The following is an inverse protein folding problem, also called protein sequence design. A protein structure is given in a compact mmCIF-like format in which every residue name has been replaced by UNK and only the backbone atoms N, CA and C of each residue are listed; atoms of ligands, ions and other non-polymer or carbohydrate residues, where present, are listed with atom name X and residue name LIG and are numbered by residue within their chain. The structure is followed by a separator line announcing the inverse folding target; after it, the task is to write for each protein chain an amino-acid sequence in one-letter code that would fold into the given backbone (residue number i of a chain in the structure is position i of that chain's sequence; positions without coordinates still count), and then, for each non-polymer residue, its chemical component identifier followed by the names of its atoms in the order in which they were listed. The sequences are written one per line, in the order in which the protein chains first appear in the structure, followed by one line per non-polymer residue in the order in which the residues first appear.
data_IF_818064989592
#
_entry.id   IF_818064989592
#
_cell.length_a   1.000
_cell.length_b   1.000
_cell.length_c   1.000
_cell.angle_alpha   90.00
_cell.angle_beta   90.00
_cell.angle_gamma   90.00
#
_symmetry.space_group_name_H-M   'P 1'
#
loop_
_entity.id
_entity.type
_entity.pdbx_description
1 polymer ?
#
# COMPACT_ATOMS: atom_id res chain seq x y z
N UNK A 1 -3.46 23.22 16.75
CA UNK A 1 -2.19 24.23 16.89
C UNK A 1 -1.55 23.61 16.16
N UNK A 2 -0.42 24.14 15.44
CA UNK A 2 0.78 24.14 14.84
C UNK A 2 1.95 23.51 15.59
N UNK A 3 2.68 21.89 14.85
CA UNK A 3 3.36 21.65 15.77
C UNK A 3 4.49 22.92 14.71
N UNK A 4 5.46 23.14 15.38
CA UNK A 4 6.65 24.08 14.92
C UNK A 4 7.83 22.68 14.53
N UNK A 5 8.41 21.74 15.09
CA UNK A 5 8.75 20.86 15.20
C UNK A 5 8.46 19.82 14.53
N UNK A 6 7.63 19.35 13.33
CA UNK A 6 7.27 18.62 12.18
C UNK A 6 8.34 18.45 11.51
N UNK A 7 9.08 19.50 10.79
CA UNK A 7 10.19 19.00 9.99
C UNK A 7 11.48 18.38 10.40
N UNK A 8 11.44 18.36 11.80
CA UNK A 8 12.94 17.87 12.36
C UNK A 8 12.26 16.63 12.60
N UNK A 9 11.00 16.14 13.29
CA UNK A 9 10.72 15.12 13.54
C UNK A 9 10.14 14.33 12.36
N UNK A 10 9.60 14.45 11.00
CA UNK A 10 9.87 14.36 10.07
C UNK A 10 11.14 13.29 9.50
N UNK A 11 12.22 14.48 10.12
CA UNK A 11 14.11 13.97 8.99
C UNK A 11 14.49 12.96 9.81
N UNK A 12 14.06 13.17 11.48
CA UNK A 12 14.79 12.09 12.62
C UNK A 12 13.99 10.73 12.09
N UNK A 13 12.42 10.84 11.53
CA UNK A 13 12.03 9.48 10.75
C UNK A 13 12.41 8.57 9.64
N UNK A 14 13.57 9.43 8.86
CA UNK A 14 14.07 9.34 8.10
C UNK A 14 12.60 9.71 6.45
N UNK A 15 12.00 10.22 6.99
CA UNK A 15 10.43 10.45 6.04
C UNK A 15 11.05 11.94 4.74
N UNK A 16 11.94 12.36 5.15
CA UNK A 16 12.27 13.63 4.14
C UNK A 16 13.89 13.13 3.16
N UNK A 17 13.32 13.09 2.09
CA UNK A 17 14.42 12.90 0.80
C UNK A 17 14.52 14.02 0.35
N UNK A 18 14.03 14.64 -0.25
CA UNK A 18 14.30 16.18 -0.96
C UNK A 18 13.38 16.88 -0.35
N UNK A 19 14.19 18.53 -0.45
CA UNK A 19 12.75 19.65 -0.43
C UNK A 19 13.39 20.72 -1.17
N UNK A 20 12.60 21.64 -1.51
CA UNK A 20 12.75 23.24 -2.23
C UNK A 20 13.97 23.97 -2.01
N UNK A 21 13.52 23.71 -0.65
CA UNK A 21 14.44 24.78 0.23
C UNK A 21 14.30 24.95 2.34
N UNK A 22 15.31 24.76 2.61
CA UNK A 22 14.99 23.99 3.52
C UNK A 22 14.60 24.72 4.96
N UNK A 23 15.32 25.90 4.61
CA UNK A 23 15.38 26.94 5.54
C UNK A 23 14.01 28.06 5.67
N UNK A 24 13.46 28.07 3.95
CA UNK A 24 11.64 28.68 3.62
C UNK A 24 11.02 27.55 3.85
N UNK A 25 11.01 26.41 3.98
CA UNK A 25 10.26 25.18 4.67
C UNK A 25 10.05 25.35 5.85
N UNK A 26 10.83 25.51 6.91
CA UNK A 26 10.69 25.15 8.47
C UNK A 26 10.09 26.88 8.34
N UNK A 27 10.05 28.11 7.80
CA UNK A 27 9.26 28.87 7.97
C UNK A 27 8.02 29.03 7.49
N UNK A 28 8.22 28.11 6.77
CA UNK A 28 6.30 28.24 5.92
C UNK A 28 5.18 27.26 6.49
N UNK A 29 5.95 26.47 7.43
CA UNK A 29 4.95 25.53 8.11
C UNK A 29 5.06 26.13 9.90
N UNK A 30 5.54 26.95 9.81
CA UNK A 30 5.34 27.54 11.28
C UNK A 30 4.14 28.07 11.31
N UNK A 31 3.31 28.38 9.83
CA UNK A 31 2.15 28.83 10.06
C UNK A 31 0.98 27.32 9.43
N UNK A 32 -0.31 27.61 9.27
CA UNK A 32 -1.24 26.60 8.91
C UNK A 32 -0.83 26.69 7.46
N UNK A 33 -0.60 25.60 6.58
CA UNK A 33 -0.95 25.85 5.27
C UNK A 33 -1.40 24.59 4.59
N UNK A 34 -1.90 24.76 3.18
CA UNK A 34 -2.65 23.69 2.83
C UNK A 34 -1.24 22.28 1.95
N UNK A 35 -1.41 21.22 2.01
CA UNK A 35 -0.25 20.34 1.42
C UNK A 35 -0.89 19.31 0.81
N UNK A 36 -0.32 19.10 -0.35
CA UNK A 36 -1.12 18.01 -1.08
C UNK A 36 -0.38 16.84 -1.64
N UNK A 37 -0.89 15.30 -1.81
CA UNK A 37 -0.24 14.38 -2.66
C UNK A 37 -1.07 13.83 -3.40
N UNK A 38 -0.76 13.57 -4.34
CA UNK A 38 -1.82 13.19 -5.79
C UNK A 38 -1.53 11.32 -5.48
N UNK A 39 -2.40 10.46 -6.15
CA UNK A 39 -2.94 9.24 -6.24
C UNK A 39 -3.42 8.86 -7.36
N UNK A 40 -2.44 8.42 -8.83
CA UNK A 40 -3.07 8.04 -9.92
C UNK A 40 -3.64 6.26 -9.28
N UNK A 41 -4.80 6.51 -10.27
CA UNK A 41 -5.59 5.20 -10.24
C UNK A 41 -5.48 3.94 -11.23
N UNK A 42 -4.34 3.10 -10.59
CA UNK A 42 -3.45 2.28 -11.75
C UNK A 42 -4.21 0.87 -11.24
N UNK A 43 -5.35 1.15 -10.20
CA UNK A 43 -6.15 -0.39 -9.89
C UNK A 43 -6.62 0.00 -9.05
N UNK A 44 -8.07 -0.75 -8.63
CA UNK A 44 -9.23 -0.37 -7.91
C UNK A 44 -8.44 -0.23 -6.42
N UNK A 45 -7.22 -0.25 -6.34
CA UNK A 45 -6.82 0.03 -4.47
C UNK A 45 -5.82 0.59 -4.29
N UNK A 46 -5.81 1.42 -3.53
CA UNK A 46 -4.12 1.35 -2.63
C UNK A 46 -3.09 0.28 -2.35
N UNK A 47 -2.10 0.06 -2.32
CA UNK A 47 -1.46 -0.80 -1.64
C UNK A 47 -0.46 -0.18 -0.49
N UNK A 48 -0.07 -0.29 -0.21
CA UNK A 48 1.49 -0.90 1.06
C UNK A 48 2.24 0.66 0.76
N UNK A 49 2.88 0.93 -0.56
CA UNK A 49 2.88 1.47 -0.75
C UNK A 49 2.44 3.39 -1.10
N UNK A 50 1.32 2.69 -1.21
CA UNK A 50 0.62 4.15 -0.75
C UNK A 50 0.55 4.66 0.27
N UNK A 51 0.82 3.71 1.14
CA UNK A 51 0.15 4.20 2.84
C UNK A 51 1.47 4.95 3.01
N UNK A 52 2.69 5.29 3.01
CA UNK A 52 3.49 6.32 3.21
C UNK A 52 3.26 8.02 3.68
N UNK A 53 2.77 8.21 1.73
CA UNK A 53 2.23 9.58 1.19
C UNK A 53 1.13 9.99 1.62
N UNK A 54 0.37 8.87 2.25
CA UNK A 54 -0.89 9.08 2.95
C UNK A 54 -1.23 9.42 4.12
N UNK A 55 0.18 8.56 4.69
CA UNK A 55 0.23 9.07 6.57
C UNK A 55 0.96 9.88 6.61
N UNK A 56 1.90 10.49 5.88
CA UNK A 56 2.78 11.94 5.54
C UNK A 56 1.03 12.74 5.66
N UNK A 57 0.44 12.53 4.72
CA UNK A 57 -0.88 13.79 4.68
C UNK A 57 -1.23 13.70 6.44
N UNK A 58 -1.73 12.58 7.10
CA UNK A 58 -2.09 12.91 7.98
C UNK A 58 -1.24 13.28 8.94
N UNK A 59 0.35 13.07 9.08
CA UNK A 59 0.83 13.68 9.89
C UNK A 59 1.19 15.46 9.55
N UNK A 60 0.67 15.47 8.97
CA UNK A 60 0.57 17.45 8.58
C UNK A 60 -0.62 17.30 9.07
N UNK A 61 -1.49 16.49 8.80
CA UNK A 61 -3.47 17.30 9.55
C UNK A 61 -3.01 17.38 10.80
N UNK A 62 -2.33 16.26 11.49
CA UNK A 62 -2.36 16.35 12.97
C UNK A 62 -1.63 17.35 13.88
N UNK A 63 -0.11 17.73 12.72
CA UNK A 63 0.37 19.12 13.01
C UNK A 63 -0.17 20.17 12.77
N UNK A 64 -1.56 20.58 12.50
CA UNK A 64 -2.00 21.73 12.28
C UNK A 64 -2.58 22.04 10.78
N UNK A 65 -1.74 21.20 9.58
CA UNK A 65 -2.17 21.65 7.98
C UNK A 65 -3.39 21.36 7.47
N UNK A 66 -3.98 21.76 6.56
CA UNK A 66 -4.86 21.19 6.09
C UNK A 66 -4.89 20.45 4.70
N UNK A 67 -4.53 19.12 4.77
CA UNK A 67 -4.54 17.89 4.21
C UNK A 67 -5.31 17.97 3.21
N UNK A 68 -4.63 18.07 1.59
CA UNK A 68 -5.38 17.87 0.58
C UNK A 68 -4.69 16.78 -0.35
N UNK A 69 -5.82 15.48 -0.68
CA UNK A 69 -5.52 13.85 -1.39
C UNK A 69 -6.10 14.48 -2.87
N UNK A 70 -5.29 14.35 -3.78
CA UNK A 70 -5.65 14.34 -5.37
C UNK A 70 -5.77 13.15 -5.75
N UNK A 71 -6.94 12.59 -6.54
CA UNK A 71 -7.27 11.35 -7.24
C UNK A 71 -6.97 11.50 -8.63
N UNK A 72 -6.18 11.23 -9.25
CA UNK A 72 -5.52 11.39 -10.84
C UNK A 72 -6.85 10.93 -11.63
N UNK A 73 -7.86 11.38 -11.84
CA UNK A 73 -8.93 10.57 -12.36
C UNK A 73 -8.56 11.16 -14.42
N UNK A 74 -7.64 12.47 -14.55
CA UNK A 74 -7.04 12.78 -15.79
C UNK A 74 -5.88 11.92 -15.77
N UNK A 75 -4.91 11.96 -14.59
CA UNK A 75 -3.39 11.71 -15.48
C UNK A 75 -3.52 10.18 -15.24
N UNK A 76 -4.45 9.53 -14.50
CA UNK A 76 -4.75 8.00 -14.50
C UNK A 76 -5.23 7.39 -15.96
N UNK A 77 -5.43 8.12 -16.93
CA UNK A 77 -5.56 7.80 -18.25
C UNK A 77 -4.13 7.94 -19.10
N UNK A 78 -3.19 8.65 -18.59
CA UNK A 78 -2.14 8.74 -19.30
C UNK A 78 -1.08 7.90 -18.53
N UNK A 79 -0.71 7.99 -17.42
CA UNK A 79 0.06 7.05 -16.86
C UNK A 79 0.82 7.91 -16.57
N UNK A 80 1.90 7.60 -15.47
CA UNK A 80 3.35 8.31 -15.06
C UNK A 80 4.21 7.41 -15.34
N UNK A 81 5.05 8.20 -16.73
CA UNK A 81 6.69 7.28 -16.78
C UNK A 81 7.48 7.50 -16.12
N UNK A 82 7.55 8.08 -15.03
CA UNK A 82 8.50 8.35 -13.65
C UNK A 82 9.50 6.64 -13.55
N UNK A 83 10.35 6.41 -13.43
CA UNK A 83 11.04 5.62 -13.79
C UNK A 83 10.49 3.78 -13.76
N UNK A 84 9.85 4.11 -14.79
CA UNK A 84 9.12 2.91 -15.45
C UNK A 84 10.04 2.38 -16.64
N UNK A 85 9.60 1.35 -16.67
CA UNK A 85 10.84 0.51 -17.91
C UNK A 85 9.52 0.67 -19.15
N UNK A 86 8.65 0.38 -19.08
CA UNK A 86 8.04 0.36 -20.36
C UNK A 86 6.56 1.18 -20.31
N UNK A 87 5.75 1.64 -21.17
CA UNK A 87 4.64 2.16 -21.30
C UNK A 87 3.70 1.54 -20.33
N UNK A 88 2.84 2.10 -19.68
CA UNK A 88 1.90 2.06 -19.12
C UNK A 88 0.50 1.38 -20.50
N UNK A 89 -0.21 0.27 -20.51
CA UNK A 89 -1.41 0.10 -20.91
C UNK A 89 -2.69 1.10 -20.41
N UNK A 90 -3.22 1.72 -21.47
CA UNK A 90 -4.08 2.49 -21.41
C UNK A 90 -5.10 1.82 -21.31
N UNK A 91 -5.81 2.43 -20.19
CA UNK A 91 -7.42 1.95 -19.53
C UNK A 91 -8.26 2.50 -19.80
N UNK A 92 -9.96 1.86 -20.33
CA UNK A 92 -10.96 3.07 -20.49
C UNK A 92 -11.31 3.87 -19.33
N UNK A 93 -11.93 4.99 -19.42
CA UNK A 93 -12.42 6.03 -18.52
C UNK A 93 -13.23 5.66 -17.54
N UNK A 94 -14.26 4.37 -17.92
CA UNK A 94 -15.25 4.04 -16.99
C UNK A 94 -14.36 2.82 -16.25
N UNK A 95 -13.15 1.93 -16.75
CA UNK A 95 -12.15 1.66 -15.46
C UNK A 95 -11.93 2.61 -14.57
N UNK A 96 -11.03 3.98 -15.31
CA UNK A 96 -10.26 4.55 -14.30
C UNK A 96 -11.59 5.26 -13.07
N UNK A 97 -12.60 5.80 -13.80
CA UNK A 97 -13.89 6.40 -12.61
C UNK A 97 -14.24 5.21 -11.61
N UNK A 98 -14.19 4.08 -11.91
CA UNK A 98 -14.27 3.06 -10.75
C UNK A 98 -13.20 3.12 -9.84
N UNK A 99 -11.72 3.13 -10.43
CA UNK A 99 -11.03 3.07 -9.39
C UNK A 99 -11.14 4.32 -8.66
N UNK A 100 -11.30 5.17 -9.46
CA UNK A 100 -11.18 6.60 -8.47
C UNK A 100 -12.26 6.89 -7.32
N UNK A 101 -13.53 6.14 -7.73
CA UNK A 101 -14.47 5.86 -6.53
C UNK A 101 -13.90 5.25 -5.63
N UNK A 102 -13.37 4.11 -5.81
CA UNK A 102 -12.37 2.94 -4.71
C UNK A 102 -11.77 3.41 -4.06
N UNK A 103 -10.64 4.33 -4.48
CA UNK A 103 -9.41 4.97 -3.93
C UNK A 103 -10.06 6.06 -2.83
N UNK A 104 -10.89 6.58 -3.92
CA UNK A 104 -11.04 7.91 -2.89
C UNK A 104 -12.31 7.73 -1.59
N UNK A 105 -12.24 6.25 -1.47
CA UNK A 105 -12.94 5.68 -0.67
C UNK A 105 -12.13 4.96 0.56
N UNK A 106 -11.20 4.44 0.10
CA UNK A 106 -9.77 4.26 1.28
C UNK A 106 -9.18 5.43 1.65
N UNK A 107 -9.25 6.35 1.10
CA UNK A 107 -8.15 7.40 1.27
C UNK A 107 -9.03 8.49 2.57
N UNK A 108 -10.51 8.59 2.38
CA UNK A 108 -11.22 8.78 2.92
C UNK A 108 -11.00 8.00 4.54
N UNK A 109 -11.38 6.64 4.41
CA UNK A 109 -11.32 5.97 5.65
C UNK A 109 -9.20 6.15 6.74
N UNK A 110 -8.66 6.47 6.04
CA UNK A 110 -7.46 6.82 6.30
C UNK A 110 -6.98 7.91 6.59
N UNK A 111 -7.55 9.18 6.01
CA UNK A 111 -7.65 11.06 6.60
C UNK A 111 -8.93 10.90 6.69
N UNK A 112 -9.44 10.70 7.90
CA UNK A 112 -10.62 11.33 8.70
C UNK A 112 -10.98 12.54 9.25
N UNK A 113 -11.66 13.44 8.99
CA UNK A 113 -12.19 14.08 9.59
C UNK A 113 -12.13 14.42 11.02
N UNK A 114 -11.32 14.43 11.96
CA UNK A 114 -11.64 14.56 13.36
C UNK A 114 -11.72 15.68 13.91
N UNK A 115 -12.69 16.53 15.31
CA UNK A 115 -12.72 17.31 16.02
C UNK A 115 -11.43 17.85 16.19
N UNK A 116 -11.70 18.91 15.61
CA UNK A 116 -10.40 20.70 16.30
C UNK A 116 -8.98 20.05 14.89
N UNK A 117 -9.34 19.02 14.23
CA UNK A 117 -8.67 19.20 13.16
C UNK A 117 -8.94 20.05 11.98
N UNK A 118 -8.02 20.01 10.93
CA UNK A 118 -8.76 21.04 9.30
C UNK A 118 -8.91 19.64 8.75
N UNK A 119 -10.19 19.64 8.03
CA UNK A 119 -10.89 18.63 7.51
C UNK A 119 -10.10 18.44 6.36
N UNK A 120 -9.60 17.10 5.42
CA UNK A 120 -8.91 16.67 4.96
C UNK A 120 -9.89 16.51 3.46
N UNK A 121 -9.09 17.80 2.08
CA UNK A 121 -10.05 17.49 1.33
C UNK A 121 -9.49 16.66 -0.18
N UNK A 122 -10.70 16.35 -0.61
CA UNK A 122 -10.36 15.20 -1.53
C UNK A 122 -11.08 15.64 -2.70
N UNK A 123 -10.33 15.72 -3.94
CA UNK A 123 -10.30 16.41 -5.09
C UNK A 123 -9.65 15.42 -6.48
N UNK A 124 -10.07 15.79 -7.56
CA UNK A 124 -9.91 14.63 -8.74
C UNK A 124 -9.82 15.48 -9.60
N UNK A 125 -8.59 15.55 -10.13
CA UNK A 125 -8.05 16.19 -11.63
C UNK A 125 -8.96 15.96 -12.99
N UNK A 126 -9.71 15.26 -12.63
CA UNK A 126 -10.94 15.04 -13.91
C UNK A 126 -11.67 16.13 -14.08
N UNK A 127 -12.15 16.93 -12.69
CA UNK A 127 -12.62 18.34 -12.89
C UNK A 127 -12.67 19.39 -13.30
N UNK A 128 -11.20 19.86 -13.69
CA UNK A 128 -10.09 20.72 -14.76
C UNK A 128 -9.78 20.35 -15.55
N UNK A 129 -9.31 19.22 -15.73
CA UNK A 129 -8.53 18.98 -17.05
C UNK A 129 -9.38 18.77 -18.13
N UNK A 130 -10.74 17.88 -18.04
CA UNK A 130 -12.13 17.12 -18.59
C UNK A 130 -12.57 18.94 -19.01
N UNK A 131 -12.48 19.49 -18.56
CA UNK A 131 -12.71 21.08 -19.20
C UNK A 131 -12.26 21.42 -20.37
N UNK A 132 -10.70 21.41 -19.86
CA UNK A 132 -9.89 22.36 -21.09
C UNK A 132 -9.48 21.57 -22.16
N UNK A 133 -10.02 22.09 -23.42
CA UNK A 133 -9.69 21.98 -24.75
C UNK A 133 -7.86 21.35 -24.81
N UNK A 134 -7.95 20.92 -25.48
CA UNK A 134 -6.34 20.54 -26.41
C UNK A 134 -5.62 21.79 -26.70
N UNK A 135 -6.45 22.65 -26.95
CA UNK A 135 -5.60 23.68 -27.54
C UNK A 135 -5.66 25.50 -26.97
N UNK A 136 -6.28 25.08 -25.57
CA UNK A 136 -5.88 25.91 -24.53
C UNK A 136 -5.03 25.45 -23.68
N UNK A 137 -4.92 23.87 -23.54
CA UNK A 137 -3.74 22.95 -22.47
C UNK A 137 -2.55 23.50 -23.64
N UNK A 138 -2.21 23.48 -24.68
CA UNK A 138 -1.11 23.83 -25.39
C UNK A 138 -0.47 25.31 -25.10
N UNK A 139 -1.97 25.85 -25.49
CA UNK A 139 -1.56 27.52 -25.95
C UNK A 139 -1.06 28.08 -24.33
N UNK A 140 -2.01 27.80 -22.75
CA UNK A 140 -2.01 28.41 -21.95
C UNK A 140 -0.85 28.07 -21.04
N UNK A 141 -0.95 26.27 -20.81
CA UNK A 141 0.43 25.61 -20.23
C UNK A 141 1.41 25.31 -21.16
N UNK A 142 1.25 24.70 -22.25
CA UNK A 142 2.30 23.71 -23.18
C UNK A 142 3.43 25.09 -23.09
N UNK A 143 3.14 26.13 -23.46
CA UNK A 143 4.40 27.29 -23.79
C UNK A 143 4.93 27.65 -22.85
N UNK A 144 4.62 27.16 -21.35
CA UNK A 144 5.73 27.43 -20.32
C UNK A 144 6.93 26.37 -19.87
N UNK A 145 6.75 25.25 -20.87
CA UNK A 145 7.83 24.42 -20.83
C UNK A 145 8.68 24.41 -22.01
N UNK A 146 9.75 24.41 -21.47
CA UNK A 146 10.54 24.04 -22.64
C UNK A 146 11.36 22.71 -23.03
N UNK A 147 10.68 22.01 -24.39
CA UNK A 147 11.23 20.62 -24.55
C UNK A 147 12.65 20.20 -24.07
N UNK A 148 13.62 21.10 -24.46
CA UNK A 148 15.18 21.08 -23.55
C UNK A 148 15.24 20.54 -22.58
N UNK A 149 14.11 21.79 -21.37
CA UNK A 149 14.34 20.83 -20.38
C UNK A 149 13.83 19.55 -19.80
N UNK A 150 12.49 19.88 -20.68
CA UNK A 150 11.55 18.57 -20.26
C UNK A 150 12.49 16.85 -20.95
N UNK A 151 13.62 17.25 -21.96
CA UNK A 151 14.03 15.64 -22.41
C UNK A 151 15.57 16.00 -21.51
N UNK A 152 15.72 16.88 -21.06
CA UNK A 152 17.33 16.84 -19.46
C UNK A 152 17.02 15.97 -18.82
N UNK A 153 15.38 15.89 -18.25
CA UNK A 153 15.09 15.18 -17.14
C UNK A 153 15.33 13.76 -16.84
N UNK A 154 16.08 13.42 -15.90
CA UNK A 154 16.53 12.13 -15.32
C UNK A 154 15.23 10.86 -16.17
N UNK A 155 14.53 11.02 -15.94
CA UNK A 155 13.37 10.20 -15.78
C UNK A 155 13.32 9.75 -17.28
N UNK A 156 13.00 11.03 -18.27
CA UNK A 156 13.15 10.95 -19.65
C UNK A 156 14.19 10.36 -20.50
N UNK A 157 15.48 11.14 -19.58
CA UNK A 157 16.80 10.61 -20.56
C UNK A 157 17.11 9.57 -20.46
N UNK A 158 16.74 8.72 -19.13
CA UNK A 158 16.68 7.11 -18.68
C UNK A 158 15.82 6.10 -20.24
N UNK A 159 14.81 6.95 -20.20
CA UNK A 159 14.03 5.70 -21.51
C UNK A 159 14.52 6.13 -22.88
N UNK A 160 15.17 7.62 -23.35
CA UNK A 160 15.22 8.08 -24.57
C UNK A 160 16.60 7.01 -24.81
N UNK A 161 17.20 6.84 -23.90
CA UNK A 161 18.76 6.18 -23.79
C UNK A 161 18.85 4.85 -24.41
N UNK A 162 17.67 3.93 -23.94
CA UNK A 162 16.70 3.16 -24.40
C UNK A 162 17.00 2.50 -25.84
N UNK A 163 17.77 1.34 -26.55
CA UNK A 163 17.58 1.25 -27.94
C UNK A 163 16.04 1.35 -28.58
N UNK A 164 15.27 0.54 -28.23
CA UNK A 164 14.18 0.10 -28.45
C UNK A 164 12.66 0.42 -27.88
N UNK A 165 12.60 1.16 -26.94
CA UNK A 165 12.05 1.33 -25.82
C UNK A 165 12.13 3.48 -25.62
N UNK A 166 11.48 3.91 -27.09
CA UNK A 166 11.12 5.55 -26.94
C UNK A 166 10.07 6.04 -25.53
N UNK A 167 9.93 7.38 -25.31
CA UNK A 167 9.16 7.60 -24.85
C UNK A 167 7.61 8.47 -25.66
N UNK A 168 6.39 7.97 -25.65
CA UNK A 168 5.26 8.54 -26.34
C UNK A 168 5.17 9.48 -25.78
N UNK A 169 4.34 10.50 -27.09
CA UNK A 169 4.05 12.22 -26.40
C UNK A 169 3.00 11.76 -25.28
N UNK A 170 2.14 10.71 -24.57
CA UNK A 170 1.41 11.03 -24.04
C UNK A 170 2.11 10.77 -22.71
N UNK A 171 3.26 9.73 -22.48
CA UNK A 171 3.53 9.83 -21.74
C UNK A 171 5.08 10.96 -21.25
N UNK A 172 5.11 11.62 -22.20
CA UNK A 172 6.11 12.77 -22.24
C UNK A 172 5.04 13.97 -21.58
N UNK A 173 4.31 14.29 -22.06
CA UNK A 173 3.05 15.25 -21.39
C UNK A 173 2.60 15.16 -20.06
N UNK A 174 2.85 13.89 -19.66
CA UNK A 174 2.40 13.68 -18.08
C UNK A 174 2.73 14.66 -17.22
N UNK A 175 4.10 14.97 -17.05
CA UNK A 175 4.43 16.47 -16.39
C UNK A 175 3.83 17.32 -16.16
N UNK A 176 3.71 17.97 -17.46
CA UNK A 176 2.63 19.13 -17.75
C UNK A 176 1.44 19.01 -16.95
N UNK A 177 1.00 17.82 -16.99
CA UNK A 177 -0.99 17.71 -16.21
C UNK A 177 -0.63 17.64 -14.66
N UNK A 178 0.56 17.49 -14.91
CA UNK A 178 1.00 17.19 -12.68
C UNK A 178 1.17 18.72 -12.07
N UNK A 179 1.86 19.46 -13.18
CA UNK A 179 2.31 20.73 -13.35
C UNK A 179 0.91 21.76 -12.66
N UNK A 180 0.25 21.12 -13.70
CA UNK A 180 -0.83 21.80 -13.95
C UNK A 180 -1.86 21.84 -12.63
N UNK A 181 -2.39 20.60 -12.17
CA UNK A 181 -2.87 19.90 -10.60
C UNK A 181 -1.69 21.26 -9.62
N UNK A 182 -1.11 21.87 -9.49
CA UNK A 182 -0.06 22.15 -8.08
C UNK A 182 -0.75 23.36 -8.45
N UNK A 183 -0.84 24.34 -9.90
CA UNK A 183 -1.28 25.21 -10.31
C UNK A 183 -2.43 25.75 -9.69
N UNK A 184 -3.75 25.15 -9.87
CA UNK A 184 -5.30 24.81 -10.08
C UNK A 184 -5.24 24.64 -8.30
N UNK A 185 -5.07 23.70 -7.26
CA UNK A 185 -4.67 23.21 -6.28
C UNK A 185 -4.41 24.83 -5.43
N UNK A 186 -2.97 25.51 -6.08
CA UNK A 186 -2.60 26.84 -5.23
C UNK A 186 -3.53 27.69 -5.57
N UNK A 187 -4.22 28.05 -6.51
CA UNK A 187 -5.47 29.10 -7.02
C UNK A 187 -6.57 28.79 -6.46
N UNK A 188 -7.24 27.01 -6.18
CA UNK A 188 -8.67 26.93 -5.95
C UNK A 188 -8.83 27.08 -4.48
N UNK A 189 -7.41 26.55 -3.20
CA UNK A 189 -8.11 25.84 -2.08
C UNK A 189 -6.05 26.99 -1.49
N UNK A 190 -5.72 27.34 -2.17
CA UNK A 190 -4.15 27.93 -1.64
C UNK A 190 -3.18 27.01 -1.55
N UNK A 191 -3.46 25.96 -1.62
CA UNK A 191 -2.20 24.96 -1.56
C UNK A 191 -0.96 25.54 -2.17
N UNK A 192 -0.01 25.24 -1.07
CA UNK A 192 1.32 25.61 -1.57
C UNK A 192 2.70 24.67 -0.86
N UNK A 193 2.58 23.62 -0.37
CA UNK A 193 3.18 22.54 -0.49
C UNK A 193 2.75 21.10 -1.35
N UNK A 194 3.46 20.61 -2.33
CA UNK A 194 3.38 19.50 -2.54
C UNK A 194 4.40 18.26 -1.99
N UNK A 195 3.68 17.02 -1.70
CA UNK A 195 4.26 15.84 -1.30
C UNK A 195 4.19 14.70 -2.17
N UNK A 196 5.09 13.93 -1.80
CA UNK A 196 5.10 12.89 -3.05
C UNK A 196 6.37 11.67 -2.94
N UNK A 197 6.66 10.93 -3.31
CA UNK A 197 7.98 10.30 -3.29
C UNK A 197 9.22 10.87 -4.06
N UNK A 198 10.30 10.08 -4.16
CA UNK A 198 11.12 10.70 -4.56
C UNK A 198 11.32 10.30 -5.67
N UNK A 199 10.82 9.77 -6.36
CA UNK A 199 10.97 9.71 -8.35
C UNK A 199 9.33 11.09 -8.40
N UNK A 200 9.35 11.72 -7.64
CA UNK A 200 8.45 12.71 -8.01
C UNK A 200 8.83 13.80 -8.37
N UNK A 201 10.18 14.17 -7.94
CA UNK A 201 10.87 15.20 -7.89
C UNK A 201 10.98 16.05 -8.76
N UNK A 202 11.04 15.43 -10.15
CA UNK A 202 10.97 16.31 -11.16
C UNK A 202 9.55 16.73 -11.29
N UNK A 203 8.65 16.33 -11.38
CA UNK A 203 6.95 16.71 -11.56
C UNK A 203 7.25 17.91 -10.63
N UNK A 204 7.08 17.76 -9.36
CA UNK A 204 6.90 18.48 -8.02
C UNK A 204 7.40 19.75 -8.54
N UNK A 205 9.21 19.97 -8.59
CA UNK A 205 9.71 20.96 -9.16
C UNK A 205 8.90 21.65 -10.27
N UNK A 206 8.55 21.10 -11.15
CA UNK A 206 7.92 21.74 -12.73
C UNK A 206 6.66 22.28 -12.08
N UNK A 207 6.19 21.73 -11.40
CA UNK A 207 4.58 22.04 -11.09
C UNK A 207 4.78 23.54 -9.98
N UNK A 208 5.95 23.38 -9.25
CA UNK A 208 6.72 24.68 -8.72
C UNK A 208 6.87 25.62 -9.32
N UNK A 209 7.38 25.44 -10.42
CA UNK A 209 7.55 26.56 -11.70
C UNK A 209 6.93 26.82 -12.26
N UNK A 210 5.91 26.54 -12.85
CA UNK A 210 4.64 27.01 -13.58
C UNK A 210 3.60 27.53 -12.28
N UNK A 211 3.67 27.06 -11.31
CA UNK A 211 2.30 27.88 -9.99
C UNK A 211 3.33 29.24 -9.95
N UNK A 212 4.78 29.62 -10.22
CA UNK A 212 5.02 30.65 -10.51
C UNK A 212 5.05 31.43 -11.47
N UNK A 213 4.99 30.85 -12.45
CA UNK A 213 5.10 31.41 -13.71
C UNK A 213 3.04 32.18 -13.83
N UNK A 214 2.47 30.96 -13.38
CA UNK A 214 1.20 31.65 -13.75
C UNK A 214 0.48 32.67 -12.59
N UNK A 215 0.74 32.20 -11.42
CA UNK A 215 0.40 32.76 -10.26
C UNK A 215 1.80 33.60 -9.37
N UNK A 216 2.83 34.10 -10.01
CA UNK A 216 3.28 34.60 -9.22
C UNK A 216 4.14 34.33 -8.00
N UNK A 217 3.63 32.96 -7.11
CA UNK A 217 3.58 32.68 -6.29
C UNK A 217 4.74 31.51 -5.48
N UNK A 218 5.40 31.63 -4.94
CA UNK A 218 6.33 31.06 -4.28
C UNK A 218 5.67 30.19 -3.27
N UNK A 219 5.95 28.59 -3.81
CA UNK A 219 5.24 26.99 -3.33
C UNK A 219 6.65 26.32 -3.28
N UNK A 220 6.42 25.15 -2.54
CA UNK A 220 7.02 24.64 -1.97
C UNK A 220 7.18 23.22 -2.28
N UNK A 221 8.01 21.99 -2.50
CA UNK A 221 7.90 20.96 -2.61
C UNK A 221 9.13 20.04 -1.08
N UNK A 222 8.41 18.79 -1.67
CA UNK A 222 9.20 17.90 -0.62
C UNK A 222 8.85 16.18 -0.71
N UNK A 223 9.91 15.60 -1.38
CA UNK A 223 9.84 14.16 -1.13
C UNK A 223 10.13 13.37 -0.07
N UNK A 224 9.29 12.47 -0.02
CA UNK A 224 9.69 11.28 1.08
C UNK A 224 10.76 9.80 -0.08
N UNK A 225 11.23 8.80 0.94
CA UNK A 225 12.50 8.32 0.55
C UNK A 225 11.59 6.71 -0.64
N UNK A 226 11.92 6.42 -1.49
CA UNK A 226 11.64 5.31 -1.90
C UNK A 226 11.34 3.79 -0.82
N UNK A 227 10.35 3.57 -0.68
CA UNK A 227 10.05 2.40 0.33
C UNK A 227 11.21 1.39 -0.22
N UNK A 228 12.31 0.72 0.23
CA UNK A 228 13.00 -0.51 -0.25
C UNK A 228 13.34 -1.41 1.54
N UNK A 229 13.45 -2.36 1.18
CA UNK A 229 13.84 -3.63 1.80
C UNK A 229 15.10 -3.46 2.51
N UNK A 230 15.88 -3.59 3.56
CA UNK A 230 17.28 -3.50 3.85
C UNK A 230 18.52 -3.89 2.49
N UNK A 231 17.85 -5.25 1.93
CA UNK A 231 18.54 -5.85 0.82
C UNK A 231 18.58 -5.06 -0.54
N UNK A 232 17.66 -3.46 -0.46
CA UNK A 232 17.68 -2.53 -1.85
C UNK A 232 16.25 -3.47 -2.24
N UNK A 233 16.03 -4.23 -2.74
CA UNK A 233 14.57 -4.76 -3.21
C UNK A 233 13.09 -3.87 -3.09
N UNK A 234 12.73 -3.44 -3.94
CA UNK A 234 11.85 -2.75 -3.46
C UNK A 234 10.70 -3.42 -2.51
N UNK A 235 9.86 -2.59 -1.65
CA UNK A 235 9.10 -3.41 -0.54
C UNK A 235 7.49 -3.17 -1.14
N UNK A 236 6.42 -3.89 -0.75
CA UNK A 236 5.67 -3.84 -0.77
C UNK A 236 4.67 -4.98 -1.92
N UNK A 237 6.03 -5.86 -2.66
CA UNK A 237 5.49 -6.78 -3.46
C UNK A 237 5.65 -8.07 -3.32
N UNK A 238 5.22 -9.11 -2.81
CA UNK A 238 5.58 -10.70 -2.49
C UNK A 238 5.40 -11.19 -3.78
N UNK A 239 5.49 -12.50 -3.93
CA UNK A 239 5.16 -12.80 -4.79
C UNK A 239 3.74 -13.33 -5.65
N UNK A 240 3.10 -13.40 -4.50
CA UNK A 240 1.63 -12.79 -5.11
C UNK A 240 1.11 -11.56 -5.70
N UNK A 241 2.45 -10.95 -5.74
CA UNK A 241 1.66 -9.39 -6.33
C UNK A 241 1.78 -8.33 -4.91
N UNK A 242 1.54 -7.14 -5.24
CA UNK A 242 1.43 -6.05 -4.67
C UNK A 242 0.37 -6.15 -3.53
N UNK A 243 0.85 -6.20 -2.11
CA UNK A 243 -0.18 -6.36 -0.56
C UNK A 243 -0.97 -5.13 -0.92
N UNK A 244 -2.17 -4.82 -1.38
CA UNK A 244 -3.59 -3.99 -1.23
C UNK A 244 -3.97 -3.62 0.12
N UNK A 245 -4.48 -2.34 -0.20
CA UNK A 245 -5.27 -2.29 1.15
C UNK A 245 -6.94 -2.62 1.32
N UNK A 246 -7.05 -2.94 0.07
CA UNK A 246 -8.90 -3.29 -0.02
C UNK A 246 -8.75 -4.94 0.94
N UNK A 247 -9.53 -5.13 1.54
CA UNK A 247 -9.77 -6.60 2.31
C UNK A 247 -9.96 -7.75 1.08
N UNK A 248 -10.81 -7.15 0.43
CA UNK A 248 -11.09 -8.16 -1.06
C UNK A 248 -9.84 -8.71 -1.91
N UNK A 249 -8.71 -7.80 -1.94
CA UNK A 249 -7.73 -7.88 -2.87
C UNK A 249 -6.45 -8.69 -2.23
N UNK A 250 -6.49 -8.37 -0.36
CA UNK A 250 -5.65 -9.06 0.43
C UNK A 250 -6.44 -8.84 1.61
N UNK A 251 -6.48 -10.07 1.97
CA UNK A 251 -7.08 -10.63 3.14
C UNK A 251 -6.48 -9.97 4.56
N UNK A 252 -7.31 -9.23 5.62
CA UNK A 252 -6.52 -8.98 6.75
C UNK A 252 -5.56 -9.75 7.56
N UNK A 253 -5.87 -10.97 7.35
CA UNK A 253 -4.96 -12.17 7.94
C UNK A 253 -3.50 -11.73 7.13
N UNK A 254 -3.62 -11.57 5.45
CA UNK A 254 -2.44 -12.17 4.85
C UNK A 254 -1.82 -10.78 4.75
N UNK A 255 -2.41 -10.04 5.31
CA UNK A 255 -1.85 -8.04 5.23
C UNK A 255 -1.28 -8.64 6.77
N UNK A 256 -1.77 -9.00 7.70
CA UNK A 256 -0.86 -9.52 9.16
C UNK A 256 0.16 -9.72 9.02
N UNK A 257 -0.17 -10.93 8.21
CA UNK A 257 0.93 -11.87 8.64
C UNK A 257 2.18 -11.19 7.27
N UNK A 258 1.82 -10.11 6.37
CA UNK A 258 3.05 -9.59 5.99
C UNK A 258 4.04 -8.87 6.70
N UNK A 259 3.59 -8.10 7.62
CA UNK A 259 3.70 -7.14 8.52
C UNK A 259 4.68 -7.84 9.59
N UNK A 260 4.02 -9.01 9.93
CA UNK A 260 4.36 -9.63 11.17
C UNK A 260 5.90 -10.57 10.63
N UNK A 261 5.77 -10.99 9.32
CA UNK A 261 7.13 -11.38 8.65
C UNK A 261 8.63 -10.29 8.49
N UNK A 262 8.03 -9.37 8.82
CA UNK A 262 9.08 -7.70 8.55
C UNK A 262 10.41 -8.47 9.15
N UNK A 263 11.49 -8.52 8.15
CA UNK A 263 12.43 -8.69 9.04
C UNK A 263 13.45 -7.61 9.40
N UNK A 264 13.76 -8.26 11.08
CA UNK A 264 14.68 -7.85 11.97
C UNK A 264 15.86 -6.14 11.52
N UNK A 265 15.91 -6.33 10.53
CA UNK A 265 16.94 -4.97 10.26
C UNK A 265 15.78 -3.91 9.33
N UNK A 266 14.70 -4.54 9.25
CA UNK A 266 13.36 -3.26 8.25
C UNK A 266 12.67 -2.48 9.33
N UNK A 267 12.67 -3.31 10.74
CA UNK A 267 11.10 -3.38 11.32
C UNK A 267 11.36 -2.26 12.37
N UNK A 268 12.10 -1.53 12.85
CA UNK A 268 12.11 -0.07 13.08
C UNK A 268 11.94 0.61 12.06
N UNK A 269 12.42 0.66 11.33
CA UNK A 269 12.42 1.83 10.22
C UNK A 269 11.25 1.51 9.60
N UNK A 270 10.80 0.76 9.28
CA UNK A 270 9.07 0.86 8.98
C UNK A 270 7.93 1.28 10.12
N UNK A 271 8.46 0.78 11.45
CA UNK A 271 8.04 1.65 12.17
C UNK A 271 7.63 3.12 12.31
N UNK A 272 8.98 3.59 12.15
CA UNK A 272 9.20 4.74 12.22
C UNK A 272 8.62 5.61 10.55
N UNK A 273 8.30 4.71 9.75
CA UNK A 273 7.49 5.52 8.73
C UNK A 273 6.03 5.16 8.95
N UNK A 274 5.15 3.98 9.15
CA UNK A 274 3.77 3.57 8.98
C UNK A 274 3.79 3.86 10.30
N UNK A 275 4.00 3.87 11.28
CA UNK A 275 3.34 4.15 13.07
C UNK A 275 3.27 5.62 12.89
N UNK A 276 2.31 5.96 14.09
CA UNK A 276 1.59 7.51 15.05
C UNK A 276 2.80 6.90 16.12
N UNK A 277 3.50 6.06 16.69
CA UNK A 277 4.04 6.07 17.68
C UNK A 277 5.44 7.31 17.85
N UNK A 278 5.57 7.58 19.01
CA UNK A 278 6.57 8.82 19.22
C UNK A 278 8.44 8.11 18.40
N UNK A 279 9.03 8.96 18.75
CA UNK A 279 10.55 8.21 18.25
C UNK A 279 10.87 7.66 19.75
N UNK A 280 10.65 8.26 20.75
CA UNK A 280 11.06 7.21 21.78
C UNK A 280 10.41 6.12 22.29
N UNK A 281 9.17 5.86 21.97
CA UNK A 281 8.51 4.84 22.41
C UNK A 281 9.16 3.83 21.46
N UNK A 282 9.71 4.35 19.86
CA UNK A 282 10.03 3.02 19.13
C UNK A 282 11.47 2.83 19.52
N UNK A 283 12.32 3.30 19.94
CA UNK A 283 14.14 3.57 20.59
C UNK A 283 14.01 2.54 21.78
N UNK A 284 12.97 2.52 22.89
CA UNK A 284 12.80 2.51 23.83
C UNK A 284 12.49 0.56 23.89
N UNK A 285 11.16 0.22 22.62
CA UNK A 285 11.14 -0.98 22.14
C UNK A 285 12.35 -1.89 21.25
N UNK A 286 13.08 -0.80 20.60
CA UNK A 286 14.55 -1.39 19.97
C UNK A 286 15.67 -1.92 21.25
N UNK A 287 15.11 -0.40 21.98
CA UNK A 287 16.62 -1.46 23.38
C UNK A 287 15.73 -2.79 23.99
N UNK A 288 14.61 -2.68 24.25
CA UNK A 288 13.88 -3.78 24.88
C UNK A 288 14.31 -4.90 23.85
N UNK A 289 14.37 -5.01 23.00
CA UNK A 289 13.89 -6.42 22.08
C UNK A 289 15.50 -6.71 21.81
N UNK A 290 16.96 -5.68 22.10
CA UNK A 290 17.89 -5.91 22.11
C UNK A 290 18.54 -6.93 23.16
N UNK A 291 17.51 -7.20 24.09
CA UNK A 291 18.25 -7.92 25.15
C UNK A 291 17.34 -9.03 25.49
N UNK A 292 16.52 -9.23 24.25
CA UNK A 292 15.28 -10.40 24.25
C UNK A 292 16.07 -11.80 23.43
N UNK A 293 16.18 -12.54 24.01
CA UNK A 293 16.14 -14.03 23.68
C UNK A 293 15.47 -14.45 22.72
N UNK A 294 15.42 -14.39 21.30
CA UNK A 294 14.12 -15.22 20.61
C UNK A 294 13.09 -13.79 19.72
N UNK A 295 12.23 -14.38 19.50
CA UNK A 295 11.26 -12.94 18.73
C UNK A 295 11.36 -11.94 18.94
N UNK A 296 11.59 -10.86 18.21
CA UNK A 296 11.39 -9.19 18.89
C UNK A 296 9.82 -8.72 18.96
N UNK A 297 9.59 -8.02 19.78
CA UNK A 297 8.37 -7.66 19.69
C UNK A 297 7.86 -6.99 18.68
N UNK A 298 8.48 -6.04 17.95
CA UNK A 298 8.76 -4.88 16.83
C UNK A 298 7.60 -5.27 16.16
N UNK A 299 8.21 -6.77 15.48
CA UNK A 299 6.98 -7.53 14.49
C UNK A 299 5.56 -7.08 14.62
N UNK A 300 5.49 -8.01 15.69
CA UNK A 300 4.14 -7.70 16.45
C UNK A 300 3.30 -6.22 16.44
N UNK A 301 3.92 -5.26 17.31
CA UNK A 301 3.54 -4.17 17.23
C UNK A 301 3.46 -3.20 15.72
N UNK A 302 3.86 -3.59 15.29
CA UNK A 302 4.12 -2.92 13.89
C UNK A 302 3.06 -3.61 12.91
N UNK A 303 2.41 -5.09 13.19
CA UNK A 303 1.63 -5.56 11.82
C UNK A 303 0.17 -5.18 13.13
N UNK A 304 0.23 -5.34 14.21
CA UNK A 304 -0.82 -4.56 15.14
C UNK A 304 -1.72 -2.95 14.69
N UNK A 305 -0.58 -2.05 14.46
CA UNK A 305 -0.92 -0.97 14.48
C UNK A 305 -1.89 -0.51 12.87
N UNK A 306 -0.72 -1.20 12.10
CA UNK A 306 -0.89 -1.28 10.64
C UNK A 306 -2.08 -2.21 10.27
N UNK A 307 -2.32 -3.29 10.91
CA UNK A 307 -3.65 -4.13 10.74
C UNK A 307 -5.01 -3.38 11.01
N UNK A 308 -4.51 -2.39 12.79
CA UNK A 308 -5.80 -1.72 13.11
C UNK A 308 -6.23 -0.42 12.16
N UNK A 309 -5.10 -0.34 11.81
CA UNK A 309 -5.32 0.99 11.48
C UNK A 309 -6.05 1.36 9.82
N UNK A 310 -5.56 -0.16 9.02
CA UNK A 310 -6.32 -0.28 7.78
C UNK A 310 -7.49 -0.70 8.11
N UNK A 311 -7.66 -1.96 8.83
CA UNK A 311 -8.60 -2.67 8.37
C UNK A 311 -9.70 -2.56 10.05
N UNK A 312 -9.07 -1.97 10.54
CA UNK A 312 -9.68 -1.63 12.01
C UNK A 312 -9.78 -2.90 13.28
N UNK A 313 -10.09 -2.64 14.47
CA UNK A 313 -10.34 -3.33 15.49
C UNK A 313 -10.64 -4.29 15.36
N UNK A 314 -11.88 -4.42 14.88
CA UNK A 314 -12.82 -6.19 14.37
C UNK A 314 -11.53 -7.16 13.95
N UNK A 315 -10.86 -6.49 12.61
CA UNK A 315 -10.01 -7.44 12.16
C UNK A 315 -9.12 -7.66 12.51
N UNK A 316 -8.33 -6.74 13.32
CA UNK A 316 -7.15 -7.12 14.09
C UNK A 316 -7.45 -7.74 15.10
N UNK A 317 -8.71 -8.14 16.05
CA UNK A 317 -9.18 -9.13 16.96
C UNK A 317 -9.28 -10.22 16.12
N UNK A 318 -9.59 -10.55 15.37
CA UNK A 318 -9.98 -11.59 13.72
C UNK A 318 -8.42 -12.35 14.02
N UNK A 319 -7.73 -11.58 13.09
CA UNK A 319 -6.47 -12.19 12.76
C UNK A 319 -5.63 -12.46 13.75
N UNK A 320 -5.61 -12.11 15.21
CA UNK A 320 -4.81 -12.19 16.02
C UNK A 320 -5.12 -13.60 16.34
N UNK A 321 -6.51 -13.80 17.08
CA UNK A 321 -7.55 -15.30 17.32
C UNK A 321 -7.30 -16.34 16.24
N UNK A 322 -7.54 -16.00 14.97
CA UNK A 322 -6.66 -17.26 14.07
C UNK A 322 -5.29 -17.51 14.34
N UNK A 323 -4.34 -16.61 13.64
CA UNK A 323 -3.14 -16.73 14.11
C UNK A 323 -2.60 -17.11 15.67
N UNK A 324 -3.18 -17.57 16.86
CA UNK A 324 -3.03 -18.16 18.21
C UNK A 324 -4.22 -19.80 17.74
N UNK A 325 -5.05 -19.52 17.15
CA UNK A 325 -5.71 -21.08 16.63
C UNK A 325 -4.89 -21.82 15.97
N UNK A 326 -4.02 -21.36 14.79
CA UNK A 326 -3.32 -22.07 13.84
C UNK A 326 -2.20 -22.56 14.88
N UNK A 327 -1.37 -21.42 15.69
CA UNK A 327 -0.31 -21.82 16.44
C UNK A 327 -0.87 -23.30 17.50
N UNK A 328 -1.66 -22.95 18.15
CA UNK A 328 -2.08 -23.74 19.30
C UNK A 328 -2.54 -24.80 18.65
N UNK A 329 -3.08 -25.47 18.03
CA UNK A 329 -3.41 -26.39 16.80
C UNK A 329 -5.37 -26.55 17.16
N UNK A 330 -6.36 -25.75 17.96
CA UNK A 330 -7.49 -25.69 18.27
C UNK A 330 -7.79 -25.19 17.12
N UNK A 331 -7.82 -25.79 15.80
CA UNK A 331 -8.47 -24.98 14.70
C UNK A 331 -9.97 -25.06 14.67
N UNK A 332 -10.57 -25.92 15.77
CA UNK A 332 -12.07 -26.33 15.87
C UNK A 332 -12.54 -25.43 16.22
N UNK A 333 -12.14 -24.00 16.69
CA UNK A 333 -12.70 -23.03 16.96
C UNK A 333 -12.62 -22.02 16.02
N UNK A 334 -12.46 -21.38 14.83
CA UNK A 334 -11.73 -20.85 13.90
C UNK A 334 -13.43 -20.70 13.21
N UNK A 335 -13.78 -19.32 13.00
CA UNK A 335 -15.36 -19.55 12.61
C UNK A 335 -15.38 -19.34 10.96
N UNK A 336 -16.80 -19.49 10.16
CA UNK A 336 -16.42 -19.48 8.89
C UNK A 336 -15.90 -18.30 7.69
N UNK A 337 -15.77 -17.02 8.60
CA UNK A 337 -14.97 -15.52 8.08
C UNK A 337 -13.65 -15.90 8.12
N UNK A 338 -13.36 -17.05 9.51
CA UNK A 338 -11.45 -16.89 9.21
C UNK A 338 -11.21 -17.92 8.45
N UNK A 339 -11.73 -18.85 8.00
CA UNK A 339 -11.87 -19.70 7.24
C UNK A 339 -11.48 -19.54 5.30
N UNK A 340 -12.72 -18.10 5.43
CA UNK A 340 -13.02 -17.31 4.10
C UNK A 340 -11.54 -16.44 4.03
N UNK A 341 -10.73 -16.26 4.89
CA UNK A 341 -9.57 -15.40 4.83
C UNK A 341 -8.77 -16.01 4.50
N UNK A 342 -8.69 -17.00 5.07
CA UNK A 342 -7.75 -18.48 5.02
C UNK A 342 -7.65 -18.84 3.44
N UNK A 343 -8.89 -19.13 3.49
CA UNK A 343 -8.92 -19.59 1.80
C UNK A 343 -8.79 -18.39 0.85
N UNK A 344 -8.98 -17.47 1.14
CA UNK A 344 -8.48 -16.06 0.10
C UNK A 344 -6.93 -16.40 0.11
N UNK A 345 -6.11 -16.08 0.93
CA UNK A 345 -5.28 -16.04 0.84
C UNK A 345 -4.17 -16.08 1.87
N UNK A 346 -4.30 -16.66 2.73
CA UNK A 346 -3.79 -17.03 3.92
C UNK A 346 -3.45 -18.29 4.20
N UNK A 347 -3.16 -18.84 3.48
CA UNK A 347 -2.58 -20.24 3.22
C UNK A 347 -2.74 -20.58 2.33
N UNK A 348 -2.10 -22.17 1.85
CA UNK A 348 -2.10 -23.13 0.66
C UNK A 348 -3.81 -23.31 0.35
N UNK A 349 -4.53 -22.92 -0.69
CA UNK A 349 -5.62 -23.67 -0.99
C UNK A 349 -6.38 -23.91 -2.08
N UNK A 350 -7.20 -24.93 -1.73
CA UNK A 350 -7.31 -26.03 -3.35
C UNK A 350 -9.61 -25.92 -3.43
N UNK A 351 -9.86 -25.81 -4.10
CA UNK A 351 -11.23 -26.21 -4.78
C UNK A 351 -11.44 -27.34 -4.89
N UNK A 352 -12.66 -28.11 -4.75
CA UNK A 352 -13.37 -29.42 -4.74
C UNK A 352 -14.57 -29.41 -5.20
N UNK A 353 -15.18 -29.94 -6.08
CA UNK A 353 -16.21 -30.50 -6.67
C UNK A 353 -16.34 -32.07 -6.63
N UNK A 354 -17.77 -32.15 -5.84
CA UNK A 354 -18.07 -33.36 -6.15
C UNK A 354 -17.87 -34.23 -4.87
N UNK A 355 -17.91 -35.03 -4.90
CA UNK A 355 -17.04 -36.73 -3.82
C UNK A 355 -15.65 -36.85 -4.34
N UNK A 356 -14.64 -37.07 -3.15
CA UNK A 356 -13.08 -37.61 -3.54
C UNK A 356 -13.02 -38.34 -2.05
N UNK A 357 -11.76 -38.93 -2.23
CA UNK A 357 -11.36 -39.58 -0.72
C UNK A 357 -10.01 -39.02 -0.59
N UNK A 358 -9.70 -39.20 0.75
CA UNK A 358 -8.56 -38.50 1.44
C UNK A 358 -7.31 -38.33 1.14
N UNK A 359 -7.33 -39.62 0.39
CA UNK A 359 -5.82 -40.13 -0.22
C UNK A 359 -5.70 -39.49 -2.22
N UNK A 360 -6.61 -39.67 -1.84
CA UNK A 360 -6.45 -38.53 -3.52
C UNK A 360 -6.47 -37.32 -3.31
N UNK A 361 -7.04 -36.67 -2.01
CA UNK A 361 -7.20 -35.26 -1.54
C UNK A 361 -5.91 -35.00 -1.07
N UNK A 362 -4.86 -35.74 -0.26
CA UNK A 362 -3.72 -35.20 0.15
C UNK A 362 -2.78 -34.98 -1.21
N UNK A 363 -3.48 -35.86 -1.69
CA UNK A 363 -2.10 -36.04 -3.40
C UNK A 363 -2.36 -34.40 -3.80
N UNK A 364 -3.79 -34.28 -4.71
CA UNK A 364 -4.06 -33.06 -5.10
C UNK A 364 -3.63 -31.85 -4.54
N UNK A 365 -3.83 -32.10 -3.06
CA UNK A 365 -3.39 -30.72 -2.33
C UNK A 365 -1.56 -30.63 -2.13
N UNK A 366 -1.44 -31.48 -2.33
CA UNK A 366 0.52 -31.10 -2.34
C UNK A 366 0.65 -32.14 -1.32
N UNK A 367 0.30 -32.50 -0.23
CA UNK A 367 0.43 -32.65 1.04
C UNK A 367 1.32 -34.24 0.60
N UNK A 368 0.97 -34.82 -0.13
CA UNK A 368 1.56 -36.24 -0.11
C UNK A 368 1.91 -35.95 -1.67
N UNK A 369 2.94 -36.75 -2.23
CA UNK A 369 3.69 -36.86 -3.76
C UNK A 369 3.45 -38.02 -4.49
N UNK A 370 2.24 -38.84 -3.49
CA UNK A 370 1.37 -40.52 -4.30
C UNK A 370 0.64 -40.69 -3.15
N UNK A 371 -0.42 -41.43 -4.03
CA UNK A 371 -1.11 -41.95 -2.73
C UNK A 371 -0.86 -43.29 -2.25
N UNK A 372 0.76 -44.05 -2.29
CA UNK A 372 1.31 -44.80 -1.63
C UNK A 372 1.60 -44.22 -0.32
N UNK A 373 2.57 -42.78 -0.52
CA UNK A 373 2.71 -42.20 0.66
C UNK A 373 1.68 -41.34 1.61
N UNK A 374 0.60 -40.79 1.00
CA UNK A 374 -0.52 -40.63 1.21
C UNK A 374 -1.07 -41.53 2.39
N UNK A 375 -1.36 -42.69 2.26
CA UNK A 375 -1.27 -43.73 2.96
C UNK A 375 -0.50 -44.33 4.11
N UNK A 376 0.61 -44.07 3.99
CA UNK A 376 1.81 -44.44 5.00
C UNK A 376 1.92 -42.94 6.03
N UNK A 377 1.42 -41.58 5.63
CA UNK A 377 1.46 -40.76 6.41
C UNK A 377 -0.10 -40.85 7.56
N UNK A 378 -0.78 -41.16 6.72
CA UNK A 378 -2.45 -41.91 7.19
C UNK A 378 -1.89 -42.58 8.63
N UNK A 379 -0.96 -44.04 8.51
CA UNK A 379 -1.08 -44.71 9.37
C UNK A 379 0.31 -44.27 10.17
N UNK A 380 0.90 -43.24 10.07
CA UNK A 380 1.98 -42.81 10.84
C UNK A 380 1.24 -41.79 11.66
N UNK A 381 -0.34 -41.06 11.75
CA UNK A 381 -0.53 -40.03 12.33
C UNK A 381 -0.29 -39.33 12.18
N UNK A 382 0.59 -38.61 11.14
CA UNK A 382 1.29 -37.44 10.76
C UNK A 382 0.09 -36.33 9.76
N UNK A 383 -1.29 -37.00 9.59
CA UNK A 383 -2.20 -35.99 9.15
C UNK A 383 -3.19 -35.95 9.97
N UNK A 384 -3.85 -34.55 10.10
CA UNK A 384 -4.63 -33.87 11.26
C UNK A 384 -5.60 -33.61 10.15
N UNK A 385 -7.12 -33.45 10.21
CA UNK A 385 -8.07 -33.26 9.85
C UNK A 385 -9.02 -32.31 10.91
N UNK A 386 -8.91 -30.76 10.55
CA UNK A 386 -9.47 -29.72 11.59
C UNK A 386 -9.09 -30.19 12.54
N UNK A 387 -7.78 -30.42 13.03
CA UNK A 387 -7.07 -31.01 13.89
C UNK A 387 -7.16 -31.77 14.74
N UNK A 388 -7.69 -32.71 14.77
CA UNK A 388 -7.97 -34.04 14.45
C UNK A 388 -7.42 -35.28 13.86
N UNK A 389 -6.56 -35.68 14.53
CA UNK A 389 -5.62 -37.02 13.89
C UNK A 389 -6.44 -37.99 13.02
N UNK A 390 -5.66 -38.21 11.78
CA UNK A 390 -7.16 -38.93 10.98
C UNK A 390 -6.01 -40.38 10.86
N UNK A 391 -6.20 -41.51 11.14
CA UNK A 391 -5.42 -42.76 10.30
C UNK A 391 -6.11 -43.67 9.44
N UNK A 392 -7.58 -43.45 9.11
CA UNK A 392 -8.05 -43.80 8.21
C UNK A 392 -8.19 -42.70 6.58
N UNK A 393 -9.05 -43.45 5.61
CA UNK A 393 -8.82 -42.47 4.32
C UNK A 393 -10.15 -42.33 4.01
N UNK A 394 -11.54 -42.30 4.92
CA UNK A 394 -12.57 -41.99 5.10
C UNK A 394 -12.86 -40.76 5.32
N UNK A 395 -13.38 -39.87 4.34
CA UNK A 395 -14.29 -38.77 4.42
C UNK A 395 -15.10 -38.83 4.07
N UNK A 396 -15.75 -37.78 5.37
CA UNK A 396 -17.47 -37.70 5.41
C UNK A 396 -17.89 -36.23 4.69
N UNK A 397 -19.06 -35.58 4.44
CA UNK A 397 -19.78 -34.79 4.30
C UNK A 397 -19.77 -34.49 5.52
N UNK A 398 -19.78 -34.99 7.27
CA UNK A 398 -19.61 -34.19 8.11
C UNK A 398 -18.26 -33.62 8.93
N UNK A 399 -17.41 -34.05 7.90
CA UNK A 399 -16.08 -33.53 8.01
C UNK A 399 -15.53 -32.27 8.08
N UNK A 400 -16.58 -31.75 6.93
CA UNK A 400 -16.28 -30.37 6.22
C UNK A 400 -16.91 -29.41 7.35
N UNK A 401 -16.26 -28.64 8.51
CA UNK A 401 -16.62 -26.94 8.81
C UNK A 401 -17.76 -26.20 8.25
N UNK A 402 -18.57 -25.96 8.50
CA UNK A 402 -19.63 -25.23 7.86
C UNK A 402 -20.55 -25.46 6.54
N UNK A 403 -19.87 -26.63 6.36
CA UNK A 403 -20.53 -27.60 5.21
C UNK A 403 -19.65 -27.50 4.11
N UNK A 404 -18.41 -26.82 3.97
CA UNK A 404 -17.77 -26.26 2.78
C UNK A 404 -16.35 -26.45 2.79
N UNK A 405 -15.71 -26.46 4.46
CA UNK A 405 -14.31 -25.97 4.48
C UNK A 405 -13.33 -27.39 4.60
N UNK A 406 -12.06 -27.70 4.75
CA UNK A 406 -11.46 -28.73 5.28
C UNK A 406 -10.51 -28.45 5.39
N UNK A 407 -9.77 -28.36 6.90
CA UNK A 407 -8.52 -27.78 7.02
C UNK A 407 -7.42 -29.20 7.04
N UNK A 408 -6.45 -29.44 6.33
CA UNK A 408 -6.17 -30.67 6.83
C UNK A 408 -4.36 -30.04 7.14
N UNK A 409 -3.72 -30.86 7.49
CA UNK A 409 -2.48 -30.42 8.14
C UNK A 409 -1.72 -31.88 8.60
N UNK A 410 0.07 -31.80 7.58
CA UNK A 410 0.90 -32.81 7.53
C UNK A 410 1.94 -32.25 8.82
N UNK A 411 1.99 -33.00 9.89
CA UNK A 411 3.04 -32.71 11.11
C UNK A 411 2.68 -31.64 11.81
N UNK A 412 4.03 -30.70 12.07
CA UNK A 412 3.47 -29.54 12.72
C UNK A 412 3.43 -27.75 12.20
N UNK A 413 3.64 -27.88 11.03
CA UNK A 413 3.27 -26.46 10.03
C UNK A 413 2.95 -26.73 8.78
N UNK A 414 2.56 -27.88 8.34
CA UNK A 414 2.26 -27.83 6.54
C UNK A 414 0.56 -27.86 6.80
N UNK A 415 -0.15 -26.46 6.78
CA UNK A 415 -1.33 -26.29 6.33
C UNK A 415 -2.16 -26.68 4.86
N UNK A 416 -3.23 -26.92 4.52
CA UNK A 416 -3.81 -26.50 3.26
C UNK A 416 -4.92 -26.57 3.64
N UNK A 417 -6.22 -25.65 3.13
CA UNK A 417 -7.33 -25.63 3.08
C UNK A 417 -7.56 -26.18 2.11
N UNK A 418 -8.94 -26.62 2.21
CA UNK A 418 -10.02 -27.50 1.24
C UNK A 418 -11.47 -26.42 0.74
N UNK A 419 -11.37 -26.15 -0.28
CA UNK A 419 -13.26 -25.35 -0.19
C UNK A 419 -13.85 -26.39 -1.31
N UNK A 420 -15.17 -27.00 -0.62
CA UNK A 420 -16.17 -27.25 -1.16
C UNK A 420 -16.97 -26.22 -2.01
N UNK A 421 -16.92 -26.29 -3.29
CA UNK A 421 -18.32 -25.86 -4.11
C UNK A 421 -19.50 -26.60 -4.72
#
# INVERSE_FOLDING_TARGET
MINPHLLDELTERGLVAQNSDPAALVDHLATPCTVYCGFDPTAGSLHIGHLVPLLMLRRFQLAGHTPVALVGGATGLIGDPSFKATERSLNSTDTVQGWVASLSAQIRALLPADDGLSAPQLVNNGDWMGQMSALDFLRDIGKHFSVNAMLARESVRQRLARPDQGISFTEFSYALLQSYDFAVLHQRLGCTLQIGGNDQWGNITSGMDLTRRLHQAQVHGMTLPLITKADGTKFGKTEGGAVWLDPALTSPYAFYQFWLGTADEDVYRFLRYYSFMSLSEIDALEAEDAKRQGRKQAQQVLANELTELVHGKAALAAVQRISELLFSGDVARLGESDLAQLAQDGMPSSTVSGETDLVSLLVSCGLANSRRIARELLAAGAISLNGVLKQDDQLSATDRLFGRYLLLRRGKKQYHLVEWQ
#
